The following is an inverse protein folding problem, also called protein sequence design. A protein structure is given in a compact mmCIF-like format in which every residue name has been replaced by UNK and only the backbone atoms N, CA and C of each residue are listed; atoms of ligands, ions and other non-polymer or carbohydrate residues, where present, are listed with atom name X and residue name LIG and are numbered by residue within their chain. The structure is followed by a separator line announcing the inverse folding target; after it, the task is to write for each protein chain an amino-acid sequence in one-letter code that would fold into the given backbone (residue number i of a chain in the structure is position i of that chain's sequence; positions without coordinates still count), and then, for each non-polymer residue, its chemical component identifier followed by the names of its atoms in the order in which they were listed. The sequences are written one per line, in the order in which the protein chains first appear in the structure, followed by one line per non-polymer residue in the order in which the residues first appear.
data_IF_353157657453
#
_entry.id   IF_353157657453
#
_cell.length_a   1.000
_cell.length_b   1.000
_cell.length_c   1.000
_cell.angle_alpha   90.00
_cell.angle_beta   90.00
_cell.angle_gamma   90.00
#
_symmetry.space_group_name_H-M   'P 1'
#
loop_
_entity.id
_entity.type
_entity.pdbx_description
1 polymer ?
#
# COMPACT_ATOMS: atom_id res chain seq x y z
N UNK A 1 23.71 22.04 -4.49
CA UNK A 1 23.45 20.63 -3.39
C UNK A 1 23.90 21.47 -2.21
N UNK A 2 22.65 21.16 -1.18
CA UNK A 2 22.79 21.68 0.39
C UNK A 2 23.42 20.91 1.03
N UNK A 3 24.36 20.67 1.60
CA UNK A 3 25.37 20.12 1.48
C UNK A 3 24.70 19.46 3.36
N UNK A 4 23.84 20.28 4.30
CA UNK A 4 23.73 20.52 5.52
C UNK A 4 22.36 19.55 5.51
N UNK A 5 21.72 18.94 4.47
CA UNK A 5 20.55 17.81 4.82
C UNK A 5 21.10 16.59 5.09
N UNK A 6 20.82 15.81 5.67
CA UNK A 6 20.65 14.46 6.12
C UNK A 6 20.84 13.23 5.03
N UNK A 7 21.30 12.49 4.13
CA UNK A 7 21.01 11.56 3.69
C UNK A 7 20.13 10.54 4.54
N UNK A 8 18.80 11.08 3.77
CA UNK A 8 18.18 9.25 4.27
C UNK A 8 18.37 8.06 3.30
N UNK A 9 18.43 7.30 3.95
CA UNK A 9 18.37 5.63 3.72
C UNK A 9 17.24 4.82 4.24
N UNK A 10 16.81 4.07 3.56
CA UNK A 10 15.45 3.11 4.20
C UNK A 10 15.94 1.58 3.61
N UNK A 11 16.75 1.05 4.80
CA UNK A 11 17.14 -0.32 4.42
C UNK A 11 15.66 -1.42 4.95
N UNK A 12 14.80 -1.12 5.61
CA UNK A 12 14.01 -1.82 5.93
C UNK A 12 12.74 -1.05 5.69
N UNK A 13 12.12 -1.48 4.54
CA UNK A 13 10.27 -1.36 3.90
C UNK A 13 10.46 -2.55 3.21
N UNK A 14 8.89 -3.02 3.39
CA UNK A 14 8.10 -4.04 2.89
C UNK A 14 6.81 -2.85 2.22
N UNK A 15 7.13 -3.57 0.61
CA UNK A 15 5.95 -3.23 -0.61
C UNK A 15 4.28 -2.82 -0.09
N UNK A 16 4.60 -4.02 0.62
CA UNK A 16 2.91 -3.98 0.93
C UNK A 16 2.70 -3.56 2.40
N UNK A 17 3.29 -3.73 3.32
CA UNK A 17 3.28 -2.54 4.43
C UNK A 17 3.76 -1.22 4.43
N UNK A 18 3.78 -0.55 3.19
CA UNK A 18 4.19 0.78 2.90
C UNK A 18 2.89 1.19 2.03
N UNK A 19 2.29 0.53 1.48
CA UNK A 19 1.30 1.17 0.67
C UNK A 19 0.19 1.96 1.75
N UNK A 20 0.00 2.76 1.09
CA UNK A 20 -0.93 4.15 2.20
C UNK A 20 -2.16 3.86 1.95
N UNK A 21 -2.86 4.00 2.63
CA UNK A 21 -4.73 3.80 3.02
C UNK A 21 -5.54 4.26 1.71
N UNK A 22 -4.74 5.50 1.45
CA UNK A 22 -4.98 6.16 0.60
C UNK A 22 -4.61 5.65 -1.44
N UNK A 23 -3.48 4.92 -1.27
CA UNK A 23 -3.34 4.19 -2.73
C UNK A 23 -4.48 2.99 -2.64
N UNK A 24 -4.89 2.54 -1.51
CA UNK A 24 -5.59 1.79 -1.56
C UNK A 24 -6.83 1.74 -1.62
N UNK A 25 -7.50 3.02 -1.84
CA UNK A 25 -8.78 3.35 -1.77
C UNK A 25 -8.67 4.00 -3.02
N UNK A 26 -7.53 4.94 -3.89
CA UNK A 26 -7.69 5.18 -5.14
C UNK A 26 -7.77 3.75 -6.20
N UNK A 27 -7.11 2.29 -5.63
CA UNK A 27 -6.90 1.47 -6.45
C UNK A 27 -8.64 0.86 -6.37
N UNK A 28 -9.11 0.84 -5.27
CA UNK A 28 -10.73 0.37 -4.90
C UNK A 28 -11.40 0.94 -5.51
N UNK A 29 -10.97 2.34 -6.05
CA UNK A 29 -12.72 3.09 -6.72
C UNK A 29 -11.93 3.19 -8.19
N UNK A 30 -10.71 2.58 -8.91
CA UNK A 30 -10.81 1.71 -10.35
C UNK A 30 -11.32 1.16 -9.97
N UNK A 31 -11.30 -0.31 -9.27
CA UNK A 31 -11.49 -1.31 -9.14
C UNK A 31 -13.33 -1.67 -9.12
N UNK A 32 -13.98 -0.66 -8.33
CA UNK A 32 -15.26 -0.45 -8.66
C UNK A 32 -15.82 0.34 -9.45
N UNK A 33 -15.24 0.97 -10.32
CA UNK A 33 -15.72 1.87 -11.34
C UNK A 33 -15.82 0.45 -12.43
N UNK A 34 -15.24 -0.36 -12.70
CA UNK A 34 -14.71 -1.60 -13.35
C UNK A 34 -15.89 -2.52 -13.30
N UNK A 35 -16.33 -3.07 -12.11
CA UNK A 35 -16.75 -3.92 -11.58
C UNK A 35 -17.72 -3.62 -10.59
N UNK A 36 -19.00 -2.39 -10.69
CA UNK A 36 -19.82 -2.30 -9.36
C UNK A 36 -20.37 -3.47 -8.27
N UNK A 37 -20.28 -4.89 -9.04
CA UNK A 37 -20.11 -5.99 -7.74
C UNK A 37 -19.01 -6.23 -7.26
N UNK A 38 -18.09 -5.33 -7.20
CA UNK A 38 -16.67 -5.68 -6.45
C UNK A 38 -17.44 -5.90 -5.09
N UNK A 39 -16.87 -7.10 -3.67
CA UNK A 39 -17.39 -7.07 -2.38
C UNK A 39 -16.08 -7.05 -1.80
N UNK A 40 -15.62 -6.01 -1.91
CA UNK A 40 -14.71 -5.19 -0.91
C UNK A 40 -15.17 -3.93 -0.58
N UNK A 41 -15.40 -3.80 0.65
CA UNK A 41 -15.62 -2.15 1.65
C UNK A 41 -14.06 -1.43 1.25
N UNK A 42 -14.74 0.30 1.13
CA UNK A 42 -13.96 1.27 1.07
C UNK A 42 -12.78 1.49 2.00
N UNK A 43 -11.09 1.21 1.43
CA UNK A 43 -10.21 1.53 2.74
C UNK A 43 -10.31 2.14 3.67
N UNK A 44 -10.95 3.83 3.10
CA UNK A 44 -11.01 4.63 3.76
C UNK A 44 -12.69 4.69 5.08
N UNK A 45 -13.18 3.78 4.24
CA UNK A 45 -14.25 3.25 5.79
C UNK A 45 -14.11 2.33 6.62
N UNK A 46 -13.12 1.42 6.23
CA UNK A 46 -12.50 0.25 7.58
C UNK A 46 -11.49 1.56 8.26
N UNK A 47 -10.87 2.14 7.51
CA UNK A 47 -9.28 2.55 7.80
C UNK A 47 -9.16 4.24 7.76
N UNK A 48 -10.26 4.77 8.66
CA UNK A 48 -10.70 6.34 8.37
C UNK A 48 -9.38 7.47 8.85
N UNK A 49 -8.67 8.58 8.06
CA UNK A 49 -7.89 9.06 8.55
C UNK A 49 -7.44 9.88 9.81
N UNK A 50 -6.72 9.98 10.58
CA UNK A 50 -7.10 10.50 11.66
C UNK A 50 -7.59 9.18 13.01
N UNK A 51 -7.94 8.07 13.02
CA UNK A 51 -8.10 6.85 13.46
C UNK A 51 -6.91 6.05 13.93
N UNK A 52 -6.26 6.05 15.18
CA UNK A 52 -5.30 5.52 15.51
C UNK A 52 -5.60 4.36 16.63
N UNK A 53 -6.58 4.37 17.24
CA UNK A 53 -6.67 3.03 18.26
C UNK A 53 -7.68 2.12 17.85
N UNK A 54 -6.36 1.34 16.82
CA UNK A 54 -6.33 -0.09 16.21
C UNK A 54 -5.30 -0.66 17.31
N UNK A 55 -5.68 -1.89 17.99
CA UNK A 55 -4.74 -2.65 17.90
C UNK A 55 -4.08 -3.46 16.90
N UNK A 56 -2.77 -3.66 16.96
CA UNK A 56 -1.55 -4.23 16.00
C UNK A 56 -2.29 -5.11 15.22
N UNK A 57 -2.56 -5.74 15.75
CA UNK A 57 -3.63 -7.39 15.45
C UNK A 57 -5.02 -6.52 14.53
N UNK A 58 -5.53 -5.83 14.71
CA UNK A 58 -7.11 -5.49 13.96
C UNK A 58 -6.78 -4.75 12.92
N UNK A 59 -5.37 -3.96 13.01
CA UNK A 59 -4.89 -3.03 11.92
C UNK A 59 -4.15 -4.09 11.24
N UNK A 60 -3.29 -5.15 11.20
CA UNK A 60 -3.01 -5.93 10.68
C UNK A 60 -3.50 -6.87 9.77
N UNK A 61 -4.46 -7.44 10.39
CA UNK A 61 -5.41 -7.88 9.93
C UNK A 61 -6.44 -7.29 8.75
N UNK A 62 -6.64 -6.26 8.98
CA UNK A 62 -8.22 -5.25 8.38
C UNK A 62 -6.56 -4.53 6.49
N UNK A 63 -5.61 -4.45 7.33
CA UNK A 63 -4.91 -3.69 6.40
C UNK A 63 -4.14 -4.96 5.15
N UNK A 64 -4.02 -6.39 5.78
CA UNK A 64 -3.31 -7.44 4.61
C UNK A 64 -4.34 -7.75 3.85
N UNK A 65 -5.65 -8.22 4.61
CA UNK A 65 -6.42 -8.29 3.92
C UNK A 65 -6.83 -7.41 2.67
N UNK A 66 -7.06 -6.00 2.71
CA UNK A 66 -7.21 -5.01 2.03
C UNK A 66 -6.42 -5.27 0.45
N UNK A 67 -5.23 -5.08 0.83
CA UNK A 67 -3.73 -5.30 0.28
C UNK A 67 -4.02 -6.74 -0.93
N UNK A 68 -4.33 -7.87 -0.15
CA UNK A 68 -4.43 -8.88 -0.93
C UNK A 68 -5.51 -9.06 -2.12
N UNK A 69 -6.71 -8.24 -1.31
CA UNK A 69 -8.31 -8.24 -2.30
C UNK A 69 -7.92 -7.25 -3.16
N UNK A 70 -7.22 -6.02 -3.27
CA UNK A 70 -6.89 -4.91 -3.97
C UNK A 70 -5.51 -5.18 -5.17
N UNK A 71 -4.80 -5.21 -4.49
CA UNK A 71 -3.27 -5.66 -5.33
C UNK A 71 -2.92 -6.94 -5.89
N UNK A 72 -3.96 -7.92 -6.72
CA UNK A 72 -3.97 -8.88 -6.65
C UNK A 72 -3.92 -8.94 -8.88
N UNK A 73 -3.53 -7.93 -9.36
CA UNK A 73 -3.40 -7.65 -11.00
C UNK A 73 -2.04 -7.22 -11.13
N UNK A 74 -1.40 -7.11 -11.77
CA UNK A 74 -0.43 -6.13 -12.76
C UNK A 74 -1.04 -4.90 -12.52
N UNK A 75 -2.02 -4.47 -12.91
CA UNK A 75 -2.08 -2.85 -13.02
C UNK A 75 -1.91 -2.30 -11.51
N UNK A 76 -2.67 -2.99 -10.38
CA UNK A 76 -2.52 -2.25 -9.15
C UNK A 76 -1.02 -2.19 -8.72
N UNK A 77 -0.81 -3.67 -8.86
CA UNK A 77 0.63 -3.65 -8.07
C UNK A 77 1.41 -2.52 -8.91
N UNK A 78 1.33 -2.22 -10.14
CA UNK A 78 1.94 -1.48 -10.66
C UNK A 78 2.28 -0.04 -9.86
N UNK A 79 0.75 0.48 -10.00
CA UNK A 79 0.20 1.72 -8.89
C UNK A 79 0.45 1.34 -7.74
N UNK A 80 0.51 0.41 -6.78
CA UNK A 80 0.78 0.54 -5.47
C UNK A 80 2.61 0.72 -5.59
N UNK A 81 3.11 0.18 -6.37
CA UNK A 81 4.47 0.20 -6.18
C UNK A 81 5.14 1.89 -6.48
N UNK A 82 4.58 2.44 -8.03
CA UNK A 82 5.03 3.48 -7.71
C UNK A 82 4.43 4.88 -6.64
N UNK A 83 3.30 4.44 -6.32
CA UNK A 83 2.69 5.34 -4.79
C UNK A 83 3.84 5.21 -3.41
N UNK A 84 4.55 3.82 -3.37
CA UNK A 84 5.37 3.52 -2.40
C UNK A 84 6.41 4.40 -2.49
N UNK A 85 6.76 4.39 -4.15
CA UNK A 85 8.22 4.84 -4.50
C UNK A 85 8.42 6.69 -3.76
N UNK A 86 6.95 7.05 -4.87
CA UNK A 86 6.41 8.39 -4.56
C UNK A 86 6.46 9.18 -3.42
N UNK A 87 5.85 8.22 -2.42
CA UNK A 87 6.01 8.49 -1.14
C UNK A 87 7.19 8.51 -0.41
N UNK A 88 8.17 7.63 -0.28
CA UNK A 88 9.34 7.07 0.01
C UNK A 88 10.21 8.64 -0.74
N UNK A 89 9.91 9.29 -2.21
CA UNK A 89 11.22 10.21 -2.41
C UNK A 89 10.74 11.48 -1.75
N UNK A 90 9.56 11.43 -1.24
CA UNK A 90 8.65 12.97 -0.86
C UNK A 90 9.33 12.72 0.78
N UNK A 91 9.45 11.68 1.36
CA UNK A 91 9.90 11.35 2.49
C UNK A 91 11.98 12.18 2.34
N UNK A 92 12.07 12.03 1.39
CA UNK A 92 13.53 12.63 0.89
C UNK A 92 14.25 11.31 1.17
N UNK A 93 13.80 10.07 0.93
CA UNK A 93 15.26 8.74 0.76
C UNK A 93 15.47 8.71 -0.78
N UNK A 94 16.66 8.60 -0.75
CA UNK A 94 17.61 8.49 -1.75
C UNK A 94 18.24 7.08 -1.78
N UNK A 95 17.98 5.99 -1.41
CA UNK A 95 18.22 4.89 -1.21
C UNK A 95 17.63 3.85 -0.74
N UNK A 96 16.79 3.21 -1.10
CA UNK A 96 15.31 2.05 -0.51
C UNK A 96 15.38 0.42 -0.76
N UNK A 97 15.65 0.00 0.22
CA UNK A 97 15.36 -1.64 -0.23
C UNK A 97 14.04 -1.94 0.39
N UNK A 98 13.38 -2.06 -0.93
CA UNK A 98 12.07 -2.45 -1.02
C UNK A 98 12.12 -4.09 -1.17
N UNK A 99 11.09 -4.45 0.17
CA UNK A 99 11.31 -5.68 0.14
C UNK A 99 9.81 -6.20 -0.09
N UNK A 100 9.29 -7.49 -0.57
CA UNK A 100 8.32 -8.14 -0.71
C UNK A 100 8.20 -10.06 -0.27
N UNK A 101 7.36 -10.57 0.21
CA UNK A 101 7.09 -11.40 0.18
C UNK A 101 5.54 -12.16 -0.77
N UNK A 102 6.11 -12.28 -1.75
CA UNK A 102 4.63 -13.26 -2.76
C UNK A 102 4.09 -14.01 -2.03
N UNK A 103 2.37 -13.79 -2.27
CA UNK A 103 2.32 -14.74 -1.71
C UNK A 103 0.90 -15.50 -2.69
N UNK A 104 1.43 -17.00 -3.04
CA UNK A 104 0.40 -17.31 -4.15
C UNK A 104 -1.76 -16.85 -3.54
N UNK A 105 -2.12 -16.51 -4.74
CA UNK A 105 -3.43 -16.08 -4.73
C UNK A 105 -4.24 -16.88 -5.20
N UNK A 106 -4.75 -17.71 -4.56
CA UNK A 106 -6.00 -18.97 -4.82
C UNK A 106 -7.01 -18.11 -6.16
N UNK A 107 -6.85 -19.05 -7.45
CA UNK A 107 -7.19 -19.04 -8.61
C UNK A 107 -5.65 -18.92 -9.62
N UNK A 108 -4.67 -18.22 -9.67
CA UNK A 108 -3.58 -17.65 -10.13
C UNK A 108 -3.06 -19.12 -10.57
N UNK A 109 -3.24 -20.28 -11.47
CA UNK A 109 -2.70 -21.41 -12.18
C UNK A 109 -1.58 -21.06 -13.21
#
# INVERSE_FOLDING_TARGET
MDDSKPIKLQLHAYLSGSISRQCLHEIWKRKKEQNPNLDVEDPLVLMPPGKVDYTLETFFSTFSKLTYQLCNDLDSLVYATNSVLEDFLGDGVVYLELRTIPRASPGIT
#
